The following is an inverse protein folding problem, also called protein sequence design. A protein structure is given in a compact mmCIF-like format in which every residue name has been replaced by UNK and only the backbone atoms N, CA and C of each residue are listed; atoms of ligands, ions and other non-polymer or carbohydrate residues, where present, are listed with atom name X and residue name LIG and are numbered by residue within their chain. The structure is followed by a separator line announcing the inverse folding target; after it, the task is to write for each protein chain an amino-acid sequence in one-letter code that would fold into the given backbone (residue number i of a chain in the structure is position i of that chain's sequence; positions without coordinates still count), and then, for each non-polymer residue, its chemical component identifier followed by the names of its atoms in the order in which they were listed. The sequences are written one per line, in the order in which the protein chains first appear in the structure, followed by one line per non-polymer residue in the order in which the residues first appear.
data_IF_703659170381
#
_entry.id   IF_703659170381
#
_cell.length_a   1.000
_cell.length_b   1.000
_cell.length_c   1.000
_cell.angle_alpha   90.00
_cell.angle_beta   90.00
_cell.angle_gamma   90.00
#
_symmetry.space_group_name_H-M   'P 1'
#
loop_
_entity.id
_entity.type
_entity.pdbx_description
1 polymer ?
#
# COMPACT_ATOMS: atom_id res chain seq x y z
N UNK A 1 13.40 47.62 2.09
CA UNK A 1 12.63 45.61 1.24
C UNK A 1 14.50 45.09 1.22
N UNK A 2 14.37 43.95 1.95
CA UNK A 2 15.31 43.26 2.05
C UNK A 2 14.71 42.13 0.97
N UNK A 3 15.04 41.58 -0.40
CA UNK A 3 14.93 40.76 -1.19
C UNK A 3 14.98 39.28 -0.36
N UNK A 4 14.31 38.61 -0.11
CA UNK A 4 14.44 36.78 0.30
C UNK A 4 15.29 36.35 -0.26
N UNK A 5 16.73 36.33 0.33
CA UNK A 5 17.86 35.39 -0.20
C UNK A 5 17.05 33.94 -0.48
N UNK A 6 17.27 33.23 -1.79
CA UNK A 6 17.09 32.04 -2.26
C UNK A 6 17.78 31.25 -1.11
N UNK A 7 16.99 30.08 -0.43
CA UNK A 7 17.91 29.30 0.26
C UNK A 7 18.60 27.56 -0.46
N UNK A 8 19.60 28.35 -0.71
CA UNK A 8 20.96 27.58 -1.34
C UNK A 8 21.57 26.74 -0.41
N UNK A 9 20.98 25.57 -0.16
CA UNK A 9 21.32 24.54 0.85
C UNK A 9 22.21 23.50 -0.13
N UNK A 10 23.74 24.10 -0.04
CA UNK A 10 24.29 23.06 -0.75
C UNK A 10 24.74 21.68 0.00
N UNK A 11 23.85 21.08 0.40
CA UNK A 11 23.94 19.72 0.79
C UNK A 11 24.95 18.62 0.35
N UNK A 12 25.86 18.81 0.92
CA UNK A 12 27.13 18.05 0.20
C UNK A 12 26.71 16.27 0.55
N UNK A 13 26.59 15.95 -0.66
CA UNK A 13 25.97 13.99 -0.71
C UNK A 13 26.99 13.11 -0.48
N UNK A 14 28.36 13.52 -0.21
CA UNK A 14 29.45 12.78 -0.33
C UNK A 14 29.48 11.32 0.38
N UNK A 15 29.18 11.47 1.26
CA UNK A 15 29.40 10.12 2.56
C UNK A 15 27.87 9.10 2.73
N UNK A 16 26.70 9.55 1.75
CA UNK A 16 25.38 8.25 2.19
C UNK A 16 25.27 7.79 1.25
N UNK A 17 24.65 6.19 1.64
CA UNK A 17 24.85 5.69 0.63
C UNK A 17 24.01 5.82 -0.49
N UNK A 18 23.91 5.34 -1.40
CA UNK A 18 23.05 5.33 -2.63
C UNK A 18 21.80 5.30 -2.62
N UNK A 19 20.91 4.44 -1.71
CA UNK A 19 19.71 4.14 -0.96
C UNK A 19 19.02 5.59 -0.41
N UNK A 20 19.99 6.07 0.75
CA UNK A 20 19.93 7.15 1.72
C UNK A 20 19.69 7.79 0.49
N UNK A 21 20.58 8.73 -0.15
CA UNK A 21 20.50 9.48 -1.29
C UNK A 21 19.46 9.75 -1.97
N UNK A 22 18.54 8.45 -2.25
CA UNK A 22 17.30 8.07 -2.94
C UNK A 22 16.42 8.67 -2.65
N UNK A 23 16.33 8.18 -0.78
CA UNK A 23 14.95 8.59 0.03
C UNK A 23 15.29 9.78 0.23
N UNK A 24 16.55 10.93 0.41
CA UNK A 24 16.24 12.11 0.56
C UNK A 24 16.09 13.11 -0.20
N UNK A 25 16.07 12.07 -1.56
CA UNK A 25 15.59 13.68 -3.27
C UNK A 25 14.24 12.82 -2.80
N UNK A 26 13.48 12.22 -2.85
CA UNK A 26 12.33 11.78 -2.52
C UNK A 26 11.33 12.55 -1.80
N UNK A 27 12.20 12.83 -0.31
CA UNK A 27 11.88 13.73 0.43
C UNK A 27 11.93 14.75 0.24
N UNK A 28 12.92 15.61 -0.14
CA UNK A 28 12.83 16.93 -1.07
C UNK A 28 11.84 17.43 -2.00
N UNK A 29 11.62 16.22 -2.85
CA UNK A 29 11.03 16.49 -3.93
C UNK A 29 9.34 16.25 -3.16
N UNK A 30 9.04 15.81 -1.89
CA UNK A 30 7.77 16.02 -1.67
C UNK A 30 7.47 17.66 -0.71
N UNK A 31 8.62 17.55 0.10
CA UNK A 31 8.59 19.38 0.01
C UNK A 31 8.40 20.22 -0.73
N UNK A 32 9.14 19.82 -1.92
CA UNK A 32 9.09 20.96 -2.76
C UNK A 32 7.91 21.10 -3.84
N UNK A 33 6.77 20.29 -3.71
CA UNK A 33 5.43 20.44 -4.19
C UNK A 33 5.00 21.46 -3.54
N UNK A 34 4.46 22.49 -4.81
CA UNK A 34 3.87 23.40 -3.68
C UNK A 34 2.44 22.92 -3.96
N UNK A 35 1.61 23.34 -2.68
CA UNK A 35 0.47 23.09 -2.35
C UNK A 35 -0.58 23.56 -3.33
N UNK A 36 -1.76 22.24 -4.02
CA UNK A 36 -2.48 22.54 -5.08
C UNK A 36 -3.36 23.42 -5.00
N UNK A 37 -3.32 24.68 -4.20
CA UNK A 37 -4.29 25.69 -4.32
C UNK A 37 -3.95 27.13 -4.65
N UNK A 38 -2.40 27.03 -4.31
CA UNK A 38 -1.48 28.42 -4.45
C UNK A 38 -1.12 28.00 -6.01
N UNK A 39 -0.67 29.24 -6.88
CA UNK A 39 0.53 29.04 -7.99
C UNK A 39 1.78 28.79 -7.46
N UNK A 40 2.20 27.73 -7.59
CA UNK A 40 3.40 27.25 -7.31
C UNK A 40 4.63 27.10 -8.28
N UNK A 41 5.56 27.50 -7.68
CA UNK A 41 7.50 27.16 -8.44
C UNK A 41 7.07 26.21 -8.27
N UNK A 42 7.30 25.48 -9.34
CA UNK A 42 8.16 24.26 -9.80
C UNK A 42 9.39 24.15 -10.32
N UNK A 43 10.07 25.15 -10.12
CA UNK A 43 11.19 25.33 -10.42
C UNK A 43 12.27 24.16 -9.83
N UNK A 44 11.94 23.87 -8.29
CA UNK A 44 12.63 23.07 -7.27
C UNK A 44 12.66 21.89 -7.71
N UNK A 45 11.09 21.26 -6.97
CA UNK A 45 10.51 20.26 -7.55
C UNK A 45 11.06 19.81 -9.07
N UNK A 46 11.04 20.13 -10.07
CA UNK A 46 11.78 19.99 -11.25
C UNK A 46 12.80 19.50 -11.73
N UNK A 47 13.73 20.03 -10.76
CA UNK A 47 15.18 19.97 -10.71
C UNK A 47 15.50 18.89 -9.71
N UNK A 48 14.83 18.29 -8.75
CA UNK A 48 14.91 17.08 -7.80
C UNK A 48 14.67 15.96 -8.91
N UNK A 49 13.06 15.93 -9.31
CA UNK A 49 12.74 15.49 -10.18
C UNK A 49 13.79 14.76 -11.38
N UNK A 50 14.80 15.85 -11.81
CA UNK A 50 15.18 15.66 -12.72
C UNK A 50 16.78 15.07 -12.50
N UNK A 51 16.90 15.41 -10.93
CA UNK A 51 18.04 14.45 -10.74
C UNK A 51 17.91 12.78 -10.13
N UNK A 52 16.54 12.67 -9.24
CA UNK A 52 15.82 11.05 -9.33
C UNK A 52 15.73 10.44 -10.52
N UNK A 53 15.26 11.06 -12.14
CA UNK A 53 15.74 10.05 -13.25
C UNK A 53 16.79 10.32 -13.74
N UNK A 54 17.74 10.90 -13.22
CA UNK A 54 18.74 10.86 -13.62
C UNK A 54 19.78 9.44 -12.64
N UNK A 55 19.50 8.74 -11.40
CA UNK A 55 19.22 7.68 -10.59
C UNK A 55 19.48 6.53 -11.72
N UNK A 56 20.78 5.76 -11.32
CA UNK A 56 20.12 4.56 -11.78
C UNK A 56 19.49 3.38 -11.12
N UNK A 57 18.12 2.65 -11.61
CA UNK A 57 16.95 2.43 -11.38
C UNK A 57 16.45 2.82 -10.54
N UNK A 58 16.07 4.00 -11.17
CA UNK A 58 15.01 4.79 -10.80
C UNK A 58 13.79 5.47 -11.43
N UNK A 59 12.76 5.09 -11.54
CA UNK A 59 12.15 5.71 -12.63
C UNK A 59 10.89 6.64 -11.64
N UNK A 60 10.39 7.51 -12.38
CA UNK A 60 9.72 8.93 -11.92
C UNK A 60 8.45 8.91 -12.54
N UNK A 61 7.04 9.34 -12.00
CA UNK A 61 6.03 9.23 -12.73
C UNK A 61 5.33 10.68 -12.34
N UNK A 62 4.83 11.58 -12.65
CA UNK A 62 4.25 13.10 -12.44
C UNK A 62 2.50 12.64 -12.78
N UNK A 63 1.50 12.64 -11.92
CA UNK A 63 0.42 12.55 -12.93
C UNK A 63 -0.16 14.32 -12.19
N UNK A 64 -1.11 14.65 -13.18
CA UNK A 64 -2.27 15.67 -12.50
C UNK A 64 -3.47 15.48 -12.42
N UNK A 65 -4.27 15.86 -11.28
CA UNK A 65 -5.65 15.31 -11.10
C UNK A 65 -6.54 16.06 -11.99
N UNK A 66 -8.11 15.84 -12.29
CA UNK A 66 -8.82 16.04 -13.18
C UNK A 66 -9.27 17.83 -13.39
N UNK A 67 -9.21 18.58 -12.25
CA UNK A 67 -9.66 19.27 -11.67
C UNK A 67 -8.21 20.07 -11.48
N UNK A 68 -6.88 20.71 -11.91
CA UNK A 68 -6.05 20.74 -11.92
C UNK A 68 -5.93 22.01 -12.13
N UNK A 69 -5.67 23.03 -11.41
CA UNK A 69 -5.74 24.52 -12.45
C UNK A 69 -4.50 24.41 -13.08
N UNK A 70 -4.43 24.35 -14.84
CA UNK A 70 -3.71 23.94 -15.41
C UNK A 70 -2.30 25.78 -15.66
N UNK A 71 -2.76 26.88 -15.06
CA UNK A 71 -2.05 27.73 -14.34
C UNK A 71 -0.93 27.38 -13.62
N UNK A 72 -1.87 26.96 -12.43
CA UNK A 72 -0.74 26.26 -11.60
C UNK A 72 0.58 25.60 -11.68
N UNK A 73 0.16 24.78 -12.98
CA UNK A 73 0.88 23.60 -13.08
C UNK A 73 1.53 23.90 -14.72
N UNK A 74 1.71 25.07 -14.93
CA UNK A 74 2.03 25.75 -16.56
C UNK A 74 3.14 25.14 -16.79
N UNK A 75 4.21 25.28 -15.63
CA UNK A 75 5.79 25.26 -15.59
C UNK A 75 6.19 23.82 -15.01
N UNK A 76 5.20 22.68 -14.95
CA UNK A 76 5.44 21.53 -14.40
C UNK A 76 5.25 20.49 -15.60
N UNK A 77 6.65 19.66 -15.74
CA UNK A 77 6.48 18.25 -16.48
C UNK A 77 5.32 17.33 -15.99
N UNK A 78 4.36 17.05 -16.57
CA UNK A 78 2.70 16.30 -16.05
C UNK A 78 3.12 15.09 -17.17
N UNK A 79 3.41 13.91 -16.64
CA UNK A 79 3.34 12.57 -17.61
C UNK A 79 1.90 11.86 -17.82
N UNK A 80 1.15 12.36 -17.00
CA UNK A 80 -0.28 12.17 -17.62
C UNK A 80 -1.39 13.22 -17.02
N UNK A 81 -2.08 13.45 -17.60
CA UNK A 81 -3.18 14.66 -17.68
C UNK A 81 -4.59 13.67 -18.13
N UNK A 82 -5.52 14.29 -16.73
CA UNK A 82 -6.81 13.67 -17.58
C UNK A 82 -7.65 12.33 -17.18
N UNK A 83 -6.74 11.85 -16.54
CA UNK A 83 -7.38 9.83 -16.17
C UNK A 83 -8.57 10.70 -16.30
N UNK A 84 -9.37 10.45 -16.67
CA UNK A 84 -11.56 10.27 -17.08
C UNK A 84 -11.76 9.25 -16.53
N UNK A 85 -11.99 9.29 -14.39
CA UNK A 85 -12.44 8.32 -14.17
C UNK A 85 -11.58 7.34 -12.78
N UNK A 86 -11.89 7.03 -12.52
CA UNK A 86 -10.99 6.10 -10.83
C UNK A 86 -10.86 4.63 -11.14
N UNK A 87 -10.75 4.18 -12.35
CA UNK A 87 -10.67 3.06 -12.90
C UNK A 87 -8.79 2.74 -12.71
N UNK A 88 -8.85 1.53 -11.75
CA UNK A 88 -7.56 0.95 -11.35
C UNK A 88 -6.85 -0.03 -12.92
N UNK A 89 -7.69 -0.34 -14.00
CA UNK A 89 -7.68 -0.78 -15.20
C UNK A 89 -6.49 0.27 -15.77
N UNK A 90 -7.18 1.40 -16.06
CA UNK A 90 -6.58 2.58 -16.73
C UNK A 90 -5.01 2.63 -16.02
N UNK A 91 -5.25 2.74 -14.71
CA UNK A 91 -3.69 2.55 -14.36
C UNK A 91 -2.66 1.76 -14.38
N UNK A 92 -3.50 0.44 -14.39
CA UNK A 92 -3.00 -0.71 -15.01
C UNK A 92 -2.16 -0.85 -15.85
N UNK A 93 -2.84 -0.63 -17.45
CA UNK A 93 -2.64 -0.23 -18.28
C UNK A 93 -1.09 1.08 -18.62
N UNK A 94 -1.47 1.83 -18.10
CA UNK A 94 -0.03 3.08 -18.19
C UNK A 94 0.77 2.04 -17.73
N UNK A 95 0.61 1.75 -16.38
CA UNK A 95 1.89 1.05 -15.48
C UNK A 95 2.52 -0.36 -16.39
N UNK A 96 1.85 -1.09 -16.99
CA UNK A 96 2.54 -2.06 -17.89
C UNK A 96 2.88 -1.09 -19.36
N UNK A 97 2.14 -0.58 -19.75
CA UNK A 97 2.88 0.30 -21.25
C UNK A 97 4.20 0.66 -20.62
N UNK A 98 4.54 1.52 -19.80
CA UNK A 98 5.61 2.07 -19.36
C UNK A 98 6.80 1.15 -18.99
N UNK A 99 6.00 0.29 -18.30
CA UNK A 99 6.86 -0.22 -16.72
C UNK A 99 6.94 -1.73 -16.93
N UNK A 100 6.16 -2.39 -17.59
CA UNK A 100 5.29 -4.00 -17.93
C UNK A 100 7.03 -4.84 -18.13
N UNK A 101 8.23 -4.18 -18.48
CA UNK A 101 9.31 -5.02 -18.70
C UNK A 101 10.39 -5.07 -17.26
N UNK A 102 9.79 -4.33 -16.53
CA UNK A 102 10.55 -3.92 -15.07
C UNK A 102 9.77 -4.62 -14.15
N UNK A 103 8.10 -4.37 -14.11
CA UNK A 103 7.54 -4.78 -13.10
C UNK A 103 6.71 -5.88 -12.94
N UNK A 104 6.45 -6.62 -11.89
CA UNK A 104 6.04 -8.11 -11.95
C UNK A 104 4.47 -7.59 -12.11
N UNK A 105 3.67 -8.63 -12.53
CA UNK A 105 2.00 -8.56 -12.47
C UNK A 105 1.80 -7.95 -11.07
N UNK A 106 2.27 -8.49 -9.93
CA UNK A 106 1.71 -8.27 -8.51
C UNK A 106 2.44 -6.85 -7.83
N UNK A 107 3.25 -5.80 -8.86
CA UNK A 107 3.92 -4.57 -8.78
C UNK A 107 2.92 -3.84 -9.20
N UNK A 108 2.96 -4.02 -10.65
CA UNK A 108 1.83 -3.31 -11.59
C UNK A 108 0.49 -3.24 -10.69
N UNK A 109 -0.25 -4.03 -10.18
CA UNK A 109 -1.39 -4.52 -9.51
C UNK A 109 -1.33 -3.36 -8.29
N UNK A 110 -0.25 -2.86 -7.36
CA UNK A 110 -0.01 -2.39 -6.34
C UNK A 110 0.52 -0.91 -7.04
N UNK A 111 0.91 -0.77 -7.66
CA UNK A 111 0.91 0.76 -8.34
C UNK A 111 -0.16 1.09 -8.32
N UNK A 112 -1.02 0.14 -9.62
CA UNK A 112 -2.24 0.87 -10.34
C UNK A 112 -3.50 0.94 -9.29
N UNK A 113 -3.35 0.45 -7.68
CA UNK A 113 -4.18 0.76 -6.93
C UNK A 113 -3.67 1.77 -6.14
N UNK A 114 -2.12 2.57 -5.76
CA UNK A 114 -1.63 3.38 -5.03
C UNK A 114 -1.98 4.59 -5.95
N UNK A 115 -2.00 4.74 -7.59
CA UNK A 115 -2.09 5.50 -8.17
C UNK A 115 -3.30 5.95 -7.82
N UNK A 116 -4.33 4.80 -7.86
CA UNK A 116 -6.20 5.01 -7.86
C UNK A 116 -6.83 5.95 -6.50
N UNK A 117 -6.06 5.23 -5.61
CA UNK A 117 -6.00 5.97 -4.45
C UNK A 117 -5.43 7.47 -4.21
N UNK A 118 -4.45 7.62 -4.69
CA UNK A 118 -3.97 8.79 -5.03
C UNK A 118 -5.13 9.75 -5.62
N UNK A 119 -5.16 9.61 -6.65
CA UNK A 119 -6.23 10.02 -8.09
C UNK A 119 -7.53 10.59 -7.17
N UNK A 120 -8.18 9.62 -6.30
CA UNK A 120 -8.92 10.11 -5.86
C UNK A 120 -8.89 11.22 -5.08
N UNK A 121 -7.98 11.00 -4.09
CA UNK A 121 -7.61 12.29 -3.27
C UNK A 121 -7.03 13.72 -4.03
N UNK A 122 -6.48 13.74 -4.98
CA UNK A 122 -5.96 15.38 -5.74
C UNK A 122 -6.41 15.28 -6.98
N UNK A 123 -7.44 15.01 -6.64
CA UNK A 123 -8.67 16.10 -8.28
C UNK A 123 -7.95 17.27 -8.00
N UNK A 124 -7.25 18.37 -7.18
CA UNK A 124 -6.79 19.46 -7.98
C UNK A 124 -5.50 19.43 -7.82
N UNK A 125 -4.96 18.31 -7.01
CA UNK A 125 -3.73 18.23 -6.93
C UNK A 125 -2.68 17.22 -8.11
N UNK A 126 -1.57 17.11 -7.55
CA UNK A 126 -0.28 16.35 -8.44
C UNK A 126 -0.09 15.13 -7.52
N UNK A 127 -0.21 13.92 -8.08
CA UNK A 127 0.60 12.80 -7.76
C UNK A 127 1.75 12.72 -8.51
N UNK A 128 2.84 12.08 -7.33
CA UNK A 128 4.09 11.65 -7.54
C UNK A 128 4.67 10.69 -6.87
N UNK A 129 4.71 9.54 -8.55
CA UNK A 129 5.63 7.96 -8.19
C UNK A 129 6.67 7.81 -8.35
N UNK A 130 7.42 6.88 -7.41
CA UNK A 130 8.82 6.85 -7.96
C UNK A 130 8.61 5.21 -7.69
N UNK A 131 9.53 4.48 -8.23
CA UNK A 131 9.75 3.15 -8.33
C UNK A 131 10.93 3.14 -8.56
N UNK A 132 11.62 2.38 -7.51
CA UNK A 132 13.09 1.88 -7.24
C UNK A 132 13.25 0.67 -7.25
N UNK A 133 14.01 -0.10 -7.89
CA UNK A 133 14.71 -1.14 -7.84
C UNK A 133 16.04 -0.86 -6.98
N UNK A 134 15.80 -1.74 -5.57
CA UNK A 134 17.13 -1.84 -4.88
C UNK A 134 17.70 -2.98 -5.03
N UNK A 135 19.27 -3.01 -5.04
CA UNK A 135 19.45 -4.21 -4.86
C UNK A 135 19.13 -5.29 -6.22
N UNK A 136 18.63 -4.94 -7.08
CA UNK A 136 18.30 -5.97 -8.10
C UNK A 136 17.22 -6.69 -7.38
N UNK A 137 16.79 -7.05 -6.35
CA UNK A 137 15.84 -7.86 -5.87
C UNK A 137 14.89 -7.37 -4.70
N UNK A 138 14.56 -6.17 -4.62
CA UNK A 138 14.05 -5.49 -4.03
C UNK A 138 13.19 -4.08 -4.97
N UNK A 139 12.01 -4.05 -4.47
CA UNK A 139 11.38 -2.95 -5.36
C UNK A 139 10.84 -2.08 -4.28
N UNK A 140 10.65 -1.04 -4.08
CA UNK A 140 9.82 -0.15 -3.78
C UNK A 140 9.16 1.14 -4.37
N UNK A 141 7.76 1.24 -4.39
CA UNK A 141 6.76 2.01 -5.04
C UNK A 141 6.50 2.81 -4.14
N UNK A 142 7.30 3.99 -4.74
CA UNK A 142 6.74 5.39 -3.18
C UNK A 142 5.69 6.42 -4.02
N UNK A 143 4.60 6.51 -3.44
CA UNK A 143 3.48 7.58 -4.28
C UNK A 143 2.91 8.81 -2.94
N UNK A 144 2.96 9.60 -3.39
CA UNK A 144 3.14 11.12 -2.74
C UNK A 144 2.30 11.87 -3.17
N UNK A 145 1.45 12.40 -2.69
CA UNK A 145 0.58 13.65 -2.89
C UNK A 145 0.83 14.81 -2.34
N UNK A 146 0.14 16.41 -2.86
CA UNK A 146 0.40 17.16 -2.35
C UNK A 146 -0.96 17.99 -1.68
N UNK A 147 -1.82 17.01 -1.77
CA UNK A 147 -3.54 17.48 -1.27
C UNK A 147 -3.87 17.14 0.05
N UNK A 148 -4.92 16.85 0.48
CA UNK A 148 -5.17 17.13 2.24
C UNK A 148 -4.56 15.89 3.45
N UNK A 149 -4.03 15.16 2.58
CA UNK A 149 -4.14 13.28 2.86
C UNK A 149 -5.53 12.92 3.28
N UNK A 150 -5.36 12.07 3.77
CA UNK A 150 -6.35 10.90 4.28
C UNK A 150 -7.77 11.86 4.66
N UNK A 151 -8.53 11.78 4.05
CA UNK A 151 -10.18 13.11 4.78
C UNK A 151 -11.77 12.46 4.53
N UNK A 152 -12.49 11.61 5.51
CA UNK A 152 -13.70 11.77 5.44
C UNK A 152 -14.21 12.83 5.56
N UNK A 153 -14.77 12.41 3.98
CA UNK A 153 -16.01 14.05 3.28
C UNK A 153 -17.24 13.24 3.93
N UNK A 154 -18.00 12.10 4.24
CA UNK A 154 -19.09 12.09 5.11
C UNK A 154 -19.56 13.29 6.23
N UNK A 155 -17.89 12.93 7.16
CA UNK A 155 -17.81 13.29 8.30
C UNK A 155 -17.29 14.54 8.82
N UNK A 156 -16.59 15.09 7.12
CA UNK A 156 -15.88 16.50 7.44
C UNK A 156 -14.67 16.50 8.31
N UNK A 157 -14.30 15.33 8.14
CA UNK A 157 -13.24 15.31 9.42
C UNK A 157 -11.65 14.51 8.53
N UNK A 158 -10.17 14.75 9.37
CA UNK A 158 -8.98 13.78 8.51
C UNK A 158 -9.50 12.57 9.23
N UNK A 159 -8.96 11.25 8.59
CA UNK A 159 -9.38 10.03 8.45
C UNK A 159 -7.93 9.15 9.19
N UNK A 160 -7.89 8.36 10.17
CA UNK A 160 -6.49 7.85 10.95
C UNK A 160 -5.74 7.15 9.58
N UNK A 161 -4.73 6.31 9.60
CA UNK A 161 -4.17 5.68 8.81
C UNK A 161 -4.77 4.03 9.22
N UNK A 162 -5.01 3.85 10.08
CA UNK A 162 -5.87 3.23 10.77
C UNK A 162 -7.08 3.04 9.86
N UNK A 163 -7.98 3.49 10.22
CA UNK A 163 -9.20 3.68 9.16
C UNK A 163 -9.43 3.24 7.57
N UNK A 164 -8.10 4.12 7.63
CA UNK A 164 -8.05 4.39 5.81
C UNK A 164 -7.64 3.18 5.50
N UNK A 165 -6.74 2.09 5.92
CA UNK A 165 -6.45 0.60 5.45
C UNK A 165 -7.75 0.08 5.54
N UNK A 166 -8.86 0.20 6.14
CA UNK A 166 -9.80 -1.18 6.39
C UNK A 166 -10.69 -1.30 5.16
N UNK A 167 -10.51 -2.57 4.75
CA UNK A 167 -11.27 -3.10 3.70
C UNK A 167 -12.76 -2.88 4.12
N UNK A 168 -13.62 -2.61 2.55
CA UNK A 168 -15.35 -2.59 2.54
C UNK A 168 -15.49 -1.51 3.15
N UNK A 169 -15.04 -0.79 4.08
CA UNK A 169 -15.43 0.76 3.89
C UNK A 169 -14.76 1.81 3.08
N UNK A 170 -16.00 2.55 2.97
CA UNK A 170 -16.06 4.00 1.84
C UNK A 170 -16.18 5.42 2.82
N UNK A 171 -15.10 5.84 2.40
CA UNK A 171 -15.08 7.01 2.99
C UNK A 171 -14.94 8.43 2.21
N UNK A 172 -16.13 8.33 1.18
CA UNK A 172 -16.06 9.08 0.19
C UNK A 172 -17.80 9.38 -0.37
N UNK A 173 -18.02 10.89 -0.50
CA UNK A 173 -19.59 11.20 -0.94
C UNK A 173 -19.99 11.06 -1.90
N UNK A 174 -19.54 10.25 -3.20
CA UNK A 174 -20.38 9.89 -4.02
C UNK A 174 -20.06 8.37 -4.66
N UNK A 175 -18.84 7.58 -4.55
CA UNK A 175 -18.32 6.39 -4.94
C UNK A 175 -18.44 5.31 -3.65
N UNK A 176 -18.97 4.22 -3.75
CA UNK A 176 -18.90 3.11 -2.71
C UNK A 176 -17.98 2.50 -3.17
N UNK A 177 -16.85 2.85 -3.80
CA UNK A 177 -15.68 2.52 -3.41
C UNK A 177 -14.30 2.76 -2.89
N UNK A 178 -14.29 3.89 -2.47
CA UNK A 178 -13.63 5.49 -2.14
C UNK A 178 -12.26 4.80 -0.90
N UNK A 179 -11.27 4.37 -0.97
CA UNK A 179 -10.47 4.07 -0.34
C UNK A 179 -10.47 2.44 -0.06
N UNK A 180 -10.65 1.61 -1.14
CA UNK A 180 -10.07 0.94 -0.94
C UNK A 180 -9.05 -0.16 -1.36
N UNK A 181 -8.56 1.18 -2.34
CA UNK A 181 -7.34 0.76 -3.07
C UNK A 181 -6.10 0.39 -2.53
N UNK A 182 -6.46 1.44 -1.44
CA UNK A 182 -4.91 1.06 -1.09
C UNK A 182 -5.06 -0.02 0.79
N UNK A 183 -5.70 -0.40 0.76
CA UNK A 183 -6.32 -1.57 1.47
C UNK A 183 -5.60 -2.47 1.01
N UNK A 184 -6.14 -2.88 -0.58
CA UNK A 184 -5.69 -4.00 -1.53
C UNK A 184 -4.44 -4.02 -1.61
N UNK A 185 -3.84 -2.76 -2.09
CA UNK A 185 -2.78 -2.85 -2.58
C UNK A 185 -1.84 -3.55 -1.43
N UNK A 186 -1.69 -2.67 -0.32
CA UNK A 186 -1.08 -3.55 0.78
C UNK A 186 -1.62 -4.58 1.46
N UNK A 187 -2.89 -5.35 1.31
CA UNK A 187 -3.23 -6.74 1.85
C UNK A 187 -2.79 -7.78 0.63
N UNK A 188 -2.93 -7.57 -0.66
CA UNK A 188 -2.68 -8.28 -1.66
C UNK A 188 -1.53 -8.55 -1.98
N UNK A 189 -0.78 -7.33 -2.71
CA UNK A 189 -0.23 -7.58 -3.28
C UNK A 189 1.70 -7.01 -3.22
N UNK A 190 1.53 -5.70 -1.98
CA UNK A 190 3.09 -5.85 -1.42
C UNK A 190 3.33 -6.78 -0.20
N UNK A 191 5.03 -6.85 0.00
CA UNK A 191 5.34 -7.54 0.97
C UNK A 191 5.02 -7.08 2.11
N UNK A 192 5.43 -5.39 1.96
CA UNK A 192 5.29 -4.24 3.39
C UNK A 192 4.63 -2.78 2.83
N UNK A 193 4.21 -2.05 3.71
CA UNK A 193 3.64 -1.00 3.27
C UNK A 193 3.94 0.44 4.14
N UNK A 194 4.67 1.43 4.12
CA UNK A 194 4.31 2.63 5.07
C UNK A 194 3.36 3.62 4.46
N UNK A 195 2.96 4.02 5.38
CA UNK A 195 2.16 5.26 5.05
C UNK A 195 2.70 6.23 6.17
N UNK A 196 2.57 7.81 5.25
CA UNK A 196 2.80 8.95 6.00
C UNK A 196 1.69 9.95 5.49
N UNK A 197 0.78 10.62 6.62
CA UNK A 197 0.10 11.59 6.26
C UNK A 197 0.62 12.62 7.29
N UNK A 198 0.12 14.18 7.30
CA UNK A 198 -0.40 14.67 7.98
C UNK A 198 -0.45 14.84 9.27
N UNK A 199 -1.01 13.95 9.83
CA UNK A 199 -1.35 13.03 11.17
C UNK A 199 -0.46 11.99 12.10
N UNK A 200 -0.50 11.19 11.00
CA UNK A 200 0.13 9.86 11.21
C UNK A 200 1.06 9.12 10.31
N UNK A 201 2.24 8.42 10.74
CA UNK A 201 2.58 7.51 9.77
C UNK A 201 2.74 6.31 10.85
N UNK A 202 2.74 5.29 9.74
CA UNK A 202 2.58 3.78 10.25
C UNK A 202 3.09 2.89 8.72
N UNK A 203 3.52 1.71 10.04
CA UNK A 203 4.23 0.78 9.00
C UNK A 203 2.61 -0.23 9.06
N UNK A 204 2.57 -0.75 7.42
CA UNK A 204 1.66 -1.52 7.48
C UNK A 204 2.33 -3.18 7.03
N UNK A 205 1.49 -4.34 7.37
CA UNK A 205 2.05 -5.35 7.25
C UNK A 205 0.51 -6.39 6.63
N UNK A 206 1.31 -7.00 5.42
CA UNK A 206 -0.25 -7.47 4.53
C UNK A 206 -0.18 -8.78 5.65
N UNK A 207 -1.45 -8.97 6.13
CA UNK A 207 -1.77 -10.33 6.15
C UNK A 207 -2.26 -10.89 5.05
N UNK A 208 -1.47 -12.35 4.86
CA UNK A 208 -1.77 -12.68 3.35
C UNK A 208 -2.92 -13.63 3.68
N UNK A 209 -4.46 -12.94 3.28
CA UNK A 209 -5.32 -13.45 3.13
C UNK A 209 -5.59 -15.16 2.74
N UNK A 210 -4.64 -15.90 1.93
CA UNK A 210 -4.41 -17.26 1.31
C UNK A 210 -3.98 -18.07 2.79
N UNK A 211 -3.29 -18.15 3.04
CA UNK A 211 -2.28 -18.41 4.33
C UNK A 211 -3.01 -18.19 5.62
N UNK A 212 -3.71 -17.07 6.26
CA UNK A 212 -4.62 -17.73 6.86
C UNK A 212 -5.91 -18.02 6.79
N UNK A 213 -6.54 -18.27 5.72
CA UNK A 213 -7.62 -18.69 4.97
C UNK A 213 -7.42 -20.03 5.39
N UNK A 214 -6.24 -20.46 4.62
CA UNK A 214 -5.34 -21.86 5.07
C UNK A 214 -5.65 -22.82 5.45
N UNK A 215 -5.24 -21.78 6.83
CA UNK A 215 -5.10 -22.23 8.57
C UNK A 215 -6.29 -22.26 8.78
N UNK A 216 -7.07 -21.37 8.99
CA UNK A 216 -8.51 -21.70 9.30
C UNK A 216 -9.12 -23.33 9.00
N UNK A 217 -8.89 -23.14 7.76
CA UNK A 217 -9.43 -24.49 6.83
C UNK A 217 -8.97 -25.87 7.62
N UNK A 218 -7.27 -25.87 7.51
CA UNK A 218 -6.78 -26.74 8.35
C UNK A 218 -6.78 -26.91 9.59
N UNK A 219 -7.45 -25.90 10.31
CA UNK A 219 -7.29 -26.29 11.84
C UNK A 219 -9.05 -26.72 12.38
N UNK A 220 -10.19 -26.15 11.09
CA UNK A 220 -11.62 -26.86 11.06
C UNK A 220 -10.97 -27.99 10.43
N UNK A 221 -10.53 -28.40 9.67
CA UNK A 221 -10.23 -29.80 9.28
C UNK A 221 -10.12 -30.63 10.23
N UNK A 222 -8.16 -30.58 10.54
CA UNK A 222 -7.72 -31.06 12.19
C UNK A 222 -8.89 -31.32 12.87
N UNK A 223 -9.60 -29.91 13.79
CA UNK A 223 -11.08 -30.88 14.97
C UNK A 223 -11.68 -31.53 14.35
N UNK A 224 -12.22 -31.58 13.06
CA UNK A 224 -13.28 -32.50 12.42
C UNK A 224 -12.88 -33.80 12.50
N UNK A 225 -11.67 -34.33 11.39
CA UNK A 225 -10.89 -35.26 11.72
C UNK A 225 -11.30 -35.84 13.12
N UNK A 226 -10.33 -35.10 14.04
CA UNK A 226 -9.94 -35.77 15.62
C UNK A 226 -11.93 -36.09 16.35
N UNK A 227 -12.69 -35.20 15.78
CA UNK A 227 -14.22 -35.27 16.44
C UNK A 227 -14.63 -36.56 16.01
N UNK A 228 -14.30 -36.60 14.51
CA UNK A 228 -14.77 -37.88 13.81
C UNK A 228 -14.25 -39.55 13.51
N UNK A 229 -12.94 -38.80 13.94
CA UNK A 229 -11.82 -40.04 13.09
C UNK A 229 -12.11 -40.95 14.32
N UNK A 230 -11.72 -40.83 15.52
CA UNK A 230 -11.47 -41.64 16.50
C UNK A 230 -12.44 -42.48 16.91
N UNK A 231 -14.29 -42.20 17.15
CA UNK A 231 -15.26 -43.02 17.41
C UNK A 231 -15.88 -43.55 16.00
N UNK A 232 -16.61 -42.62 15.28
CA UNK A 232 -16.80 -43.90 13.92
C UNK A 232 -16.19 -44.44 13.22
N UNK A 233 -14.62 -44.40 12.67
CA UNK A 233 -14.18 -45.31 12.49
C UNK A 233 -14.17 -46.77 13.04
N UNK A 234 -13.95 -46.74 14.70
CA UNK A 234 -13.56 -47.94 15.43
C UNK A 234 -15.07 -48.56 15.05
N UNK A 235 -16.02 -47.72 14.72
CA UNK A 235 -17.72 -48.38 15.30
C UNK A 235 -17.94 -49.34 13.55
N UNK A 236 -17.22 -48.28 12.18
CA UNK A 236 -17.80 -49.16 11.15
C UNK A 236 -16.55 -50.35 10.81
N UNK A 237 -15.00 -50.04 11.16
CA UNK A 237 -13.93 -51.09 11.22
C UNK A 237 -14.71 -52.53 11.96
N UNK A 238 -15.43 -52.41 12.80
CA UNK A 238 -15.81 -53.62 14.07
C UNK A 238 -17.01 -53.85 13.60
N UNK A 239 -17.78 -53.28 12.30
CA UNK A 239 -19.32 -53.98 12.25
C UNK A 239 -19.56 -54.22 10.97
N UNK A 240 -19.01 -53.62 9.36
CA UNK A 240 -19.17 -53.80 8.17
C UNK A 240 -17.74 -54.30 7.20
N UNK A 241 -18.26 -54.98 6.49
CA UNK A 241 -17.52 -55.07 5.48
C UNK A 241 -17.31 -53.58 4.29
N UNK A 242 -16.87 -52.64 4.67
CA UNK A 242 -17.04 -51.77 3.49
C UNK A 242 -15.45 -51.70 3.25
N UNK A 243 -15.37 -51.33 1.84
CA UNK A 243 -13.95 -50.77 1.67
C UNK A 243 -13.56 -49.47 2.03
N UNK A 244 -12.65 -49.56 2.76
CA UNK A 244 -11.79 -48.39 3.15
C UNK A 244 -12.03 -46.95 2.29
N UNK A 245 -12.35 -47.22 1.22
CA UNK A 245 -12.23 -45.96 0.07
C UNK A 245 -13.55 -45.60 0.36
N UNK A 246 -14.61 -46.41 -0.15
CA UNK A 246 -15.82 -45.86 0.63
C UNK A 246 -16.41 -45.23 1.53
N UNK A 247 -15.37 -46.25 2.69
CA UNK A 247 -15.90 -45.19 3.80
C UNK A 247 -15.11 -43.80 4.18
N UNK A 248 -13.99 -43.86 3.47
CA UNK A 248 -13.45 -42.36 3.78
C UNK A 248 -14.22 -41.45 2.49
N UNK A 249 -14.85 -42.04 1.61
CA UNK A 249 -15.61 -40.86 0.08
C UNK A 249 -16.84 -40.75 1.09
N UNK A 250 -17.11 -41.63 2.14
CA UNK A 250 -18.52 -41.10 2.99
C UNK A 250 -18.63 -40.08 3.71
N UNK A 251 -17.20 -40.40 4.49
CA UNK A 251 -16.86 -39.74 5.94
C UNK A 251 -16.59 -38.01 5.28
N UNK A 252 -15.89 -38.20 4.23
CA UNK A 252 -15.57 -36.74 3.52
C UNK A 252 -16.73 -35.80 3.09
N UNK A 253 -17.64 -36.66 2.30
CA UNK A 253 -19.07 -35.82 1.79
C UNK A 253 -19.85 -35.25 3.09
N UNK A 254 -20.01 -36.30 4.11
CA UNK A 254 -20.82 -35.97 5.39
C UNK A 254 -20.20 -35.01 5.91
N UNK A 255 -18.63 -34.69 6.12
CA UNK A 255 -18.08 -33.61 6.95
C UNK A 255 -18.09 -32.67 6.00
N UNK A 256 -18.16 -32.43 4.86
CA UNK A 256 -18.47 -31.24 3.71
C UNK A 256 -19.92 -30.78 4.38
N UNK A 257 -20.99 -31.70 4.43
CA UNK A 257 -22.00 -31.14 4.71
C UNK A 257 -21.99 -31.02 6.33
N UNK A 258 -21.93 -31.20 6.97
CA UNK A 258 -21.46 -30.80 8.07
C UNK A 258 -21.15 -29.26 8.92
N UNK A 259 -19.93 -29.82 8.27
CA UNK A 259 -18.78 -27.86 7.96
C UNK A 259 -19.72 -27.14 6.79
N UNK A 260 -20.83 -27.53 6.25
CA UNK A 260 -21.40 -26.69 5.40
C UNK A 260 -21.75 -25.29 6.03
N UNK A 261 -22.51 -25.21 7.24
CA UNK A 261 -22.88 -24.49 8.17
C UNK A 261 -21.41 -23.11 8.71
N UNK A 262 -20.43 -24.03 9.05
CA UNK A 262 -19.34 -23.01 9.77
C UNK A 262 -18.42 -22.81 8.61
N UNK A 263 -18.21 -23.61 7.56
CA UNK A 263 -17.63 -23.20 6.27
C UNK A 263 -18.39 -21.71 5.88
N UNK A 264 -19.66 -21.87 5.97
CA UNK A 264 -20.80 -20.70 5.58
C UNK A 264 -20.82 -19.52 6.28
N UNK A 265 -20.40 -19.83 7.79
CA UNK A 265 -20.02 -19.31 9.17
C UNK A 265 -18.38 -18.25 8.91
N UNK A 266 -17.40 -18.95 8.29
CA UNK A 266 -16.67 -18.49 7.93
C UNK A 266 -16.57 -17.55 6.87
N UNK A 267 -17.54 -17.57 5.54
CA UNK A 267 -17.55 -16.56 4.60
C UNK A 267 -18.74 -15.65 4.88
N UNK A 268 -19.69 -15.84 5.97
CA UNK A 268 -20.61 -15.26 6.48
C UNK A 268 -20.81 -14.42 7.68
N UNK A 269 -19.86 -15.01 9.12
CA UNK A 269 -20.32 -14.23 10.08
C UNK A 269 -18.86 -13.85 10.92
N UNK A 270 -17.73 -13.87 9.68
CA UNK A 270 -16.39 -13.44 9.99
C UNK A 270 -16.29 -11.95 9.07
N UNK A 271 -17.38 -11.17 8.65
CA UNK A 271 -16.96 -9.94 7.82
C UNK A 271 -16.90 -8.78 8.98
N UNK A 272 -16.89 -8.81 10.20
CA UNK A 272 -16.58 -7.65 10.75
C UNK A 272 -15.17 -7.99 11.53
N UNK A 273 -14.50 -9.22 11.65
CA UNK A 273 -12.56 -9.34 11.77
C UNK A 273 -12.68 -8.99 10.58
N UNK A 274 -12.33 -7.85 10.00
CA UNK A 274 -11.59 -7.08 9.15
C UNK A 274 -10.23 -7.76 8.41
N UNK A 275 -9.63 -8.66 7.96
CA UNK A 275 -8.66 -9.70 7.40
C UNK A 275 -8.19 -9.05 6.01
N UNK A 276 -7.11 -7.63 6.58
CA UNK A 276 -6.95 -6.89 5.71
C UNK A 276 -6.01 -5.85 6.36
N UNK A 277 -4.59 -5.29 6.13
CA UNK A 277 -3.32 -4.65 6.40
C UNK A 277 -3.13 -4.63 8.05
N UNK A 278 -2.30 -4.91 8.99
CA UNK A 278 -2.50 -4.15 10.69
C UNK A 278 -1.06 -3.61 10.30
N UNK A 279 -1.30 -2.74 11.35
CA UNK A 279 -0.48 -1.41 11.82
C UNK A 279 0.42 -2.62 13.01
N UNK A 280 2.08 -2.28 12.35
CA UNK A 280 2.97 -3.06 12.91
C UNK A 280 3.35 -1.99 13.67
N UNK A 281 3.40 -0.70 13.50
CA UNK A 281 4.47 0.62 14.29
C UNK A 281 3.19 2.01 14.04
N UNK A 282 3.49 2.88 14.74
CA UNK A 282 2.33 3.77 14.57
C UNK A 282 3.19 5.10 15.29
N UNK A 283 3.61 6.42 14.68
CA UNK A 283 3.86 7.60 15.08
C UNK A 283 2.96 8.86 14.88
N UNK A 284 3.31 9.97 16.15
CA UNK A 284 2.18 11.30 14.97
C UNK A 284 3.29 11.80 13.93
N UNK A 285 2.90 12.43 12.89
CA UNK A 285 3.41 13.13 12.02
C UNK A 285 2.78 14.81 12.46
N UNK A 286 3.46 15.61 11.91
CA UNK A 286 3.48 17.17 11.95
C UNK A 286 3.56 17.53 10.48
N UNK A 287 3.37 17.09 9.55
CA UNK A 287 3.75 17.66 8.03
C UNK A 287 2.43 18.46 8.04
N UNK A 288 2.82 18.99 6.90
CA UNK A 288 2.11 20.62 7.14
C UNK A 288 0.89 20.10 5.90
N UNK A 289 1.21 19.43 4.65
CA UNK A 289 -0.11 18.93 3.74
C UNK A 289 0.81 17.61 2.91
N UNK A 290 -0.09 17.09 2.42
CA UNK A 290 0.02 15.55 1.57
C UNK A 290 0.08 14.48 2.24
N UNK A 291 0.08 13.44 1.31
CA UNK A 291 0.24 11.56 1.88
C UNK A 291 1.52 11.12 1.25
N UNK A 292 2.22 10.12 1.69
CA UNK A 292 3.44 9.31 0.98
C UNK A 292 2.69 7.87 1.31
N UNK A 293 2.60 7.01 0.53
CA UNK A 293 2.29 5.80 0.55
C UNK A 293 3.20 5.12 0.04
N UNK A 294 3.98 3.80 0.76
CA UNK A 294 5.39 2.98 0.02
C UNK A 294 4.83 2.09 -0.01
N UNK A 295 4.76 1.25 -1.23
CA UNK A 295 4.72 -0.67 -1.11
C UNK A 295 5.66 -1.27 -1.54
N UNK A 296 6.51 -2.23 -0.85
CA UNK A 296 7.98 -2.96 -0.73
C UNK A 296 7.43 -4.40 -0.77
N UNK A 297 8.39 -4.48 -2.06
CA UNK A 297 8.85 -5.98 -2.73
C UNK A 297 9.65 -6.92 -2.35
N UNK A 298 9.73 -7.82 -2.17
CA UNK A 298 10.78 -8.69 -2.04
C UNK A 298 10.91 -9.75 -2.90
N UNK A 299 11.83 -10.32 -3.94
CA UNK A 299 12.12 -11.19 -5.22
C UNK A 299 12.23 -12.43 -4.35
N UNK A 300 12.72 -12.40 -2.97
CA UNK A 300 13.69 -14.17 -2.66
C UNK A 300 12.87 -14.57 -1.71
N UNK A 301 12.83 -16.01 -1.52
CA UNK A 301 11.97 -16.47 -0.63
C UNK A 301 12.45 -16.94 0.78
N UNK A 302 13.15 -15.65 0.97
CA UNK A 302 13.41 -15.32 2.66
C UNK A 302 12.58 -14.32 2.90
N UNK A 303 11.56 -13.60 2.53
CA UNK A 303 10.89 -12.51 3.23
C UNK A 303 10.49 -11.91 4.06
N UNK A 304 10.60 -13.05 5.23
CA UNK A 304 10.52 -13.34 6.77
C UNK A 304 10.98 -12.47 7.02
N UNK A 305 12.68 -12.90 7.12
CA UNK A 305 13.57 -12.30 7.45
C UNK A 305 14.21 -11.02 6.88
N UNK A 306 14.01 -10.60 5.86
CA UNK A 306 13.74 -9.12 5.13
C UNK A 306 13.03 -8.14 5.90
N UNK A 307 11.64 -8.63 5.52
CA UNK A 307 10.46 -8.12 6.15
C UNK A 307 11.04 -7.48 7.56
N UNK A 308 11.33 -8.39 9.00
CA UNK A 308 11.72 -7.95 10.03
C UNK A 308 12.84 -7.09 10.39
N UNK A 309 13.95 -7.00 9.34
CA UNK A 309 15.06 -6.51 9.27
C UNK A 309 14.79 -4.72 8.83
N UNK A 310 13.69 -4.68 7.33
CA UNK A 310 13.26 -3.42 7.05
C UNK A 310 12.57 -2.69 7.67
N UNK A 311 11.76 -3.12 8.79
CA UNK A 311 10.82 -2.74 9.54
C UNK A 311 11.82 -1.89 11.29
N UNK A 312 12.98 -2.82 11.30
CA UNK A 312 13.83 -2.04 12.25
C UNK A 312 14.39 -0.83 11.64
N UNK A 313 14.81 -1.17 10.42
CA UNK A 313 15.50 0.47 9.97
C UNK A 313 14.11 0.95 9.49
N UNK A 314 13.30 0.87 9.16
CA UNK A 314 11.99 1.85 8.84
C UNK A 314 11.53 2.45 10.22
N UNK A 315 11.46 2.03 11.30
CA UNK A 315 11.05 2.30 12.41
C UNK A 315 11.77 3.54 13.23
N UNK A 316 13.18 3.62 13.37
CA UNK A 316 14.67 3.98 13.69
C UNK A 316 14.54 5.41 12.16
N UNK A 317 14.27 5.32 10.97
CA UNK A 317 14.11 6.40 10.51
C UNK A 317 12.83 7.52 10.29
N UNK A 318 12.01 6.58 10.55
CA UNK A 318 10.40 7.19 10.57
C UNK A 318 10.71 8.21 12.22
N UNK A 319 11.02 7.58 13.36
CA UNK A 319 11.04 8.22 14.44
C UNK A 319 12.44 9.30 14.95
N UNK A 320 13.42 9.60 13.76
CA UNK A 320 14.16 10.99 13.48
C UNK A 320 13.84 11.74 12.62
N UNK A 321 13.04 10.69 11.60
CA UNK A 321 11.74 12.24 10.64
C UNK A 321 10.79 12.83 11.40
N UNK A 322 10.03 12.07 12.70
CA UNK A 322 9.01 12.42 13.42
C UNK A 322 9.73 13.86 14.23
N UNK A 323 10.94 13.64 14.87
CA UNK A 323 11.99 14.65 15.75
C UNK A 323 12.44 15.55 14.88
N UNK A 324 12.74 15.67 13.58
CA UNK A 324 13.08 16.77 13.00
C UNK A 324 11.75 17.44 12.75
N UNK A 325 10.70 17.14 12.35
CA UNK A 325 8.85 17.83 12.42
C UNK A 325 8.38 18.07 13.83
N UNK A 326 9.11 18.11 15.26
CA UNK A 326 8.94 18.55 16.29
C UNK A 326 9.78 19.89 16.64
N UNK A 327 10.90 19.74 16.03
CA UNK A 327 11.79 21.12 15.99
C UNK A 327 12.09 22.40 15.58
N UNK A 328 10.69 22.14 13.97
CA UNK A 328 10.64 23.40 13.26
C UNK A 328 9.41 24.04 13.61
#
# INVERSE_FOLDING_TARGET
MQDPTPFQTEISLSSESPEDQTDMLIHLAEEAMPYYESEGDWTEFNRIRAKLESMPYTYVFVMAGPDVNKKAIRNLKVDLQSVKGNDYEQFYDIMNERYGSLLKKREMCAAACLLENVHQHVKKGIGFCVIRIILGRYKRITVSDNGGGFFNYKKQKPLSVKDAIKYGRAYGSRYKSLGQALAISFGLWADLGTVETPNDTTIVVPERFLKKMMRALYNIAASLIFALGTDFLILIIRNQDISITDAFITASAFLLFLCRNSIISLFTKNSGKEYFPELAFKVKNKQKFGSSVNAYFCSTNDVSRWRKKLIEKLKIFLEKRADTFRSA
#
